data_IF_173972280666
#
_entry.id   IF_173972280666
#
_cell.length_a   1.000
_cell.length_b   1.000
_cell.length_c   1.000
_cell.angle_alpha   90.00
_cell.angle_beta   90.00
_cell.angle_gamma   90.00
#
_symmetry.space_group_name_H-M   'P 1'
#
loop_
_entity.id
_entity.type
_entity.pdbx_description
1 polymer ?
#
# COMPACT_ATOMS: atom_id res chain seq x y z
N UNK A 1 8.38 0.25 -19.44
CA UNK A 1 9.63 -0.01 -18.61
C UNK A 1 10.45 1.56 -19.36
N UNK A 2 9.78 2.53 -19.56
CA UNK A 2 10.88 3.56 -20.26
C UNK A 2 11.13 4.68 -19.58
N UNK A 3 11.00 5.03 -17.99
CA UNK A 3 11.32 6.01 -17.60
C UNK A 3 12.58 5.26 -16.88
N UNK A 4 12.23 3.89 -16.80
CA UNK A 4 13.92 3.40 -15.87
C UNK A 4 13.83 1.75 -16.49
N UNK A 5 14.80 1.31 -16.84
CA UNK A 5 14.74 0.04 -17.47
C UNK A 5 15.02 -0.83 -15.94
N UNK A 6 14.43 -2.04 -16.39
CA UNK A 6 13.80 -3.05 -15.22
C UNK A 6 13.92 -4.18 -15.91
N UNK A 7 15.05 -5.41 -15.04
CA UNK A 7 15.07 -6.21 -15.44
C UNK A 7 14.93 -7.47 -14.81
N UNK A 8 15.06 -6.68 -13.61
CA UNK A 8 14.48 -8.40 -12.10
C UNK A 8 13.79 -7.27 -11.45
N UNK A 9 12.86 -7.84 -10.92
CA UNK A 9 12.03 -7.23 -9.56
C UNK A 9 11.63 -8.12 -8.41
N UNK A 10 11.31 -7.55 -7.12
CA UNK A 10 10.87 -8.19 -6.36
C UNK A 10 9.64 -7.52 -5.76
N UNK A 11 8.97 -8.02 -5.28
CA UNK A 11 7.65 -8.10 -4.75
C UNK A 11 7.12 -8.34 -3.61
N UNK A 12 6.88 -7.22 -2.31
CA UNK A 12 6.93 -7.76 -0.95
C UNK A 12 5.46 -7.64 -0.54
N UNK A 13 4.53 -8.23 0.01
CA UNK A 13 3.15 -8.73 -0.53
C UNK A 13 2.95 -8.89 -1.41
N UNK A 14 3.12 -9.85 -2.48
CA UNK A 14 2.70 -10.01 -3.86
C UNK A 14 1.52 -10.85 -3.59
N UNK A 15 1.04 -11.20 -3.00
CA UNK A 15 -0.65 -11.93 -2.89
C UNK A 15 -0.17 -13.12 -3.48
N UNK A 16 -0.93 -13.00 -5.07
CA UNK A 16 -1.33 -14.19 -5.44
C UNK A 16 -0.38 -14.19 -6.94
N UNK A 17 0.92 -12.90 -6.98
CA UNK A 17 2.05 -12.90 -7.85
C UNK A 17 1.61 -11.61 -9.05
N UNK A 18 0.08 -11.30 -8.85
CA UNK A 18 -0.43 -10.67 -10.17
C UNK A 18 0.23 -9.46 -11.05
N UNK A 19 1.13 -8.88 -10.56
CA UNK A 19 2.02 -7.69 -10.69
C UNK A 19 3.11 -8.21 -11.17
N UNK A 20 3.77 -9.16 -10.36
CA UNK A 20 4.99 -9.99 -11.08
C UNK A 20 4.88 -10.57 -12.86
N UNK A 21 3.46 -11.23 -12.30
CA UNK A 21 2.79 -11.94 -13.79
C UNK A 21 3.10 -10.69 -14.96
N UNK A 22 2.11 -9.58 -14.34
CA UNK A 22 2.36 -8.19 -15.30
C UNK A 22 3.99 -7.82 -15.99
N UNK A 23 5.31 -8.16 -14.62
CA UNK A 23 6.32 -7.69 -15.08
C UNK A 23 6.62 -8.74 -15.99
N UNK A 24 6.34 -9.80 -16.24
CA UNK A 24 7.30 -11.33 -16.93
C UNK A 24 6.35 -10.76 -18.15
N UNK A 25 4.97 -10.58 -18.52
CA UNK A 25 4.57 -9.78 -19.99
C UNK A 25 5.01 -8.85 -20.76
N UNK A 26 5.49 -7.98 -19.88
CA UNK A 26 6.52 -7.28 -20.66
C UNK A 26 7.96 -6.77 -20.46
N UNK A 27 8.44 -8.25 -20.07
CA UNK A 27 9.67 -8.67 -20.29
C UNK A 27 10.57 -8.84 -19.47
N UNK A 28 10.18 -9.03 -18.00
CA UNK A 28 11.25 -9.04 -17.46
C UNK A 28 11.14 -10.51 -16.91
N UNK A 29 12.86 -11.03 -16.66
CA UNK A 29 12.89 -12.88 -16.98
C UNK A 29 13.28 -13.29 -15.38
N UNK A 30 13.92 -12.04 -14.43
CA UNK A 30 13.64 -12.23 -13.06
C UNK A 30 13.01 -11.65 -11.86
N UNK A 31 12.37 -12.75 -11.93
CA UNK A 31 11.04 -12.10 -10.14
C UNK A 31 11.22 -13.18 -9.08
N UNK A 32 10.68 -12.22 -8.32
CA UNK A 32 10.95 -12.82 -6.27
C UNK A 32 9.61 -12.46 -5.75
N UNK A 33 8.18 -13.37 -5.68
CA UNK A 33 7.49 -12.53 -4.44
C UNK A 33 7.89 -13.16 -3.45
N UNK A 34 7.54 -12.57 -2.56
CA UNK A 34 7.54 -12.67 -0.91
C UNK A 34 5.54 -12.50 -0.63
N UNK A 35 5.14 -13.21 0.55
CA UNK A 35 3.88 -12.92 1.11
C UNK A 35 4.03 -13.57 2.52
N UNK A 36 2.89 -13.20 3.32
CA UNK A 36 2.91 -14.20 4.65
C UNK A 36 1.89 -15.44 4.08
N UNK A 37 1.38 -14.81 3.39
CA UNK A 37 -0.17 -15.46 2.36
C UNK A 37 -0.15 -17.18 2.73
N UNK A 38 -1.32 -17.67 3.29
CA UNK A 38 -1.46 -19.41 2.99
C UNK A 38 -2.37 -19.38 1.37
N UNK A 39 -1.75 -18.55 0.38
CA UNK A 39 -2.72 -18.69 -0.62
C UNK A 39 -2.45 -20.24 -1.49
N UNK A 40 -3.48 -20.40 -1.69
CA UNK A 40 -3.82 -21.74 -2.64
C UNK A 40 -2.65 -21.47 -3.65
N UNK A 41 -1.97 -22.47 -3.95
CA UNK A 41 -0.80 -22.70 -4.72
C UNK A 41 -1.38 -22.68 -6.38
N UNK A 42 -2.62 -23.23 -6.33
CA UNK A 42 -3.35 -23.34 -7.72
C UNK A 42 -4.15 -22.03 -8.40
N UNK A 43 -3.66 -20.58 -7.19
CA UNK A 43 -3.81 -19.79 -8.12
C UNK A 43 -2.63 -18.60 -8.30
N UNK A 44 -1.85 -18.73 -8.23
CA UNK A 44 -1.01 -18.43 -8.41
C UNK A 44 -0.22 -17.88 -9.64
N UNK A 45 -0.07 -16.80 -9.94
CA UNK A 45 0.09 -16.08 -11.69
C UNK A 45 1.61 -16.18 -12.13
N UNK A 46 2.87 -16.96 -10.77
CA UNK A 46 3.56 -17.09 -11.12
C UNK A 46 4.38 -18.23 -11.27
N UNK A 47 5.18 -19.05 -11.09
CA UNK A 47 6.28 -20.20 -10.75
C UNK A 47 6.05 -19.90 -9.25
N UNK A 48 5.87 -21.15 -8.87
CA UNK A 48 5.99 -21.40 -7.40
C UNK A 48 7.49 -21.73 -6.73
N UNK A 49 8.65 -21.58 -7.60
CA UNK A 49 9.86 -21.41 -7.26
C UNK A 49 10.24 -19.73 -7.39
N UNK A 50 9.52 -19.12 -7.97
CA UNK A 50 9.56 -17.55 -7.98
C UNK A 50 8.69 -16.88 -6.36
N UNK A 51 7.94 -17.66 -5.79
CA UNK A 51 7.48 -17.72 -4.43
C UNK A 51 8.31 -17.90 -3.35
N UNK A 52 8.02 -16.78 -2.53
CA UNK A 52 8.48 -17.33 -0.71
C UNK A 52 7.70 -16.99 0.46
N UNK A 53 7.34 -17.80 0.70
CA UNK A 53 6.44 -17.75 2.33
C UNK A 53 7.33 -16.46 3.48
N UNK A 54 6.95 -15.36 3.47
CA UNK A 54 8.13 -15.00 3.87
C UNK A 54 6.54 -13.69 5.25
N UNK A 55 7.02 -13.37 6.27
CA UNK A 55 6.46 -12.76 7.47
C UNK A 55 7.18 -11.26 7.14
N UNK A 56 6.62 -10.45 5.97
CA UNK A 56 7.40 -8.85 5.65
C UNK A 56 7.02 -7.71 6.98
N UNK A 57 6.76 -8.55 7.98
CA UNK A 57 7.12 -7.37 9.65
C UNK A 57 8.20 -7.92 10.16
N UNK A 58 8.96 -8.52 9.46
CA UNK A 58 10.34 -9.18 9.70
C UNK A 58 11.43 -8.87 8.95
N UNK A 59 12.75 -8.17 9.58
CA UNK A 59 13.87 -7.60 8.64
C UNK A 59 14.02 -8.57 7.82
N UNK A 60 14.17 -8.40 6.26
CA UNK A 60 14.41 -9.05 5.59
C UNK A 60 15.96 -9.51 4.83
N UNK A 61 16.72 -10.60 5.03
CA UNK A 61 17.87 -10.92 4.12
C UNK A 61 17.88 -11.76 2.97
N UNK A 62 17.85 -11.22 2.19
CA UNK A 62 18.46 -11.94 0.63
C UNK A 62 19.86 -11.51 -0.10
N UNK A 63 20.68 -12.58 -0.64
CA UNK A 63 22.03 -12.49 -1.06
C UNK A 63 22.06 -11.94 -2.26
N UNK A 64 20.13 -11.24 -2.80
CA UNK A 64 20.92 -10.29 -4.21
C UNK A 64 20.07 -9.12 -4.23
N UNK A 65 20.57 -8.46 -4.98
CA UNK A 65 19.67 -7.56 -5.85
C UNK A 65 18.89 -7.16 -6.45
N UNK A 66 18.13 -6.42 -6.51
CA UNK A 66 17.19 -6.33 -7.69
C UNK A 66 17.27 -4.90 -8.59
N UNK A 67 16.71 -4.84 -9.55
CA UNK A 67 16.58 -3.81 -10.47
C UNK A 67 15.38 -2.63 -9.23
N UNK A 68 14.45 -3.30 -9.58
CA UNK A 68 13.02 -2.70 -8.69
C UNK A 68 12.53 -3.31 -7.24
N UNK A 69 12.07 -2.90 -6.61
CA UNK A 69 11.33 -3.56 -5.28
C UNK A 69 9.93 -3.08 -5.65
N UNK A 70 8.87 -3.76 -5.06
CA UNK A 70 7.75 -3.36 -5.09
C UNK A 70 7.16 -3.94 -3.91
N UNK A 71 6.19 -2.78 -3.00
CA UNK A 71 4.67 -3.04 -2.00
C UNK A 71 3.41 -2.58 -2.93
N UNK A 72 2.65 -2.54 -2.82
CA UNK A 72 1.78 -2.23 -3.64
C UNK A 72 0.03 -2.35 -3.24
N UNK A 73 -0.45 -1.90 -2.24
CA UNK A 73 -1.75 -1.78 -1.15
C UNK A 73 -1.36 -3.00 0.01
N UNK A 74 -0.50 -3.00 0.44
CA UNK A 74 0.35 -4.08 1.43
C UNK A 74 0.65 -3.28 2.42
N UNK A 75 1.25 -2.44 2.68
CA UNK A 75 1.60 -1.46 4.26
C UNK A 75 0.85 -1.28 5.08
N UNK A 76 -0.55 -0.93 4.43
CA UNK A 76 -2.06 -0.89 5.03
C UNK A 76 -2.27 -1.94 6.24
N UNK A 77 -2.29 -3.24 5.84
CA UNK A 77 -2.81 -3.64 6.53
C UNK A 77 -1.63 -4.24 7.87
N UNK A 78 -0.24 -4.17 7.63
CA UNK A 78 0.33 -4.20 8.65
C UNK A 78 0.55 -3.73 10.09
N UNK A 79 0.80 -3.49 11.00
CA UNK A 79 0.76 -2.80 12.32
C UNK A 79 2.06 -1.62 12.05
N UNK A 80 1.52 -0.55 12.67
CA UNK A 80 2.40 0.56 11.96
C UNK A 80 4.28 0.46 12.93
N UNK A 81 4.37 -0.23 13.55
CA UNK A 81 5.49 -0.57 14.07
C UNK A 81 6.59 -1.44 12.96
N UNK A 82 5.80 -2.04 11.56
CA UNK A 82 6.57 -2.70 10.95
C UNK A 82 6.86 -1.50 9.67
N UNK A 83 6.49 -0.42 9.94
CA UNK A 83 6.11 0.49 8.81
C UNK A 83 7.59 0.36 8.34
N UNK A 84 8.87 0.97 9.40
CA UNK A 84 10.20 1.14 8.90
C UNK A 84 10.99 -0.08 8.60
N UNK A 85 10.83 -1.01 9.24
CA UNK A 85 11.10 -2.81 8.94
C UNK A 85 10.67 -2.90 7.22
N UNK A 86 9.65 -3.05 6.72
CA UNK A 86 9.19 -2.81 5.43
C UNK A 86 9.65 -1.97 4.44
N UNK A 87 9.92 -0.46 4.67
CA UNK A 87 10.77 0.31 3.91
C UNK A 87 12.52 -0.02 3.82
N UNK A 88 12.85 -0.46 4.83
CA UNK A 88 14.17 -0.96 4.71
C UNK A 88 14.40 -1.82 4.61
N UNK A 89 13.43 -3.01 4.21
CA UNK A 89 13.48 -4.36 3.63
C UNK A 89 13.76 -4.13 1.95
N UNK A 90 13.03 -3.06 1.16
CA UNK A 90 12.68 -2.59 -0.01
C UNK A 90 13.76 -1.91 -0.36
N UNK A 91 14.04 -0.69 0.14
CA UNK A 91 15.60 -0.38 0.19
C UNK A 91 16.76 -1.09 -0.04
N UNK A 92 16.79 -1.80 0.87
CA UNK A 92 17.85 -2.79 0.62
C UNK A 92 17.75 -3.65 0.01
N UNK A 93 16.93 -3.90 -0.86
CA UNK A 93 16.81 -4.89 -2.10
C UNK A 93 16.79 -4.50 -3.38
N UNK A 94 16.53 -3.21 -3.59
CA UNK A 94 16.59 -2.37 -4.87
C UNK A 94 16.86 -0.78 -4.86
N UNK A 95 17.68 -0.30 -6.24
CA UNK A 95 17.93 1.05 -6.07
C UNK A 95 16.61 1.81 -6.42
N UNK A 96 15.24 1.43 -6.89
CA UNK A 96 14.34 1.65 -7.24
C UNK A 96 12.97 0.99 -6.38
N UNK A 97 12.39 1.58 -6.08
CA UNK A 97 10.62 1.49 -4.85
C UNK A 97 9.91 1.29 -6.06
N UNK A 98 8.46 0.76 -5.96
CA UNK A 98 7.38 1.15 -6.59
C UNK A 98 6.69 0.90 -4.92
N UNK A 99 5.89 1.93 -4.79
CA UNK A 99 5.12 1.83 -3.69
C UNK A 99 4.04 2.53 -3.58
N UNK A 100 2.93 1.52 -3.07
CA UNK A 100 1.38 2.57 -2.44
C UNK A 100 1.37 2.05 -1.29
N UNK A 101 0.40 2.73 -0.57
CA UNK A 101 -0.41 2.15 0.85
C UNK A 101 -1.70 3.03 0.64
N UNK A 102 -2.98 2.61 1.19
CA UNK A 102 -4.24 3.04 1.86
C UNK A 102 -3.62 4.08 2.18
N UNK A 103 -4.31 5.77 2.35
CA UNK A 103 -4.44 6.84 3.15
C UNK A 103 -5.73 6.88 4.07
N UNK A 104 -5.61 7.60 5.15
CA UNK A 104 -6.96 7.36 5.57
C UNK A 104 -8.12 7.53 5.30
N UNK A 105 -9.06 6.68 5.60
CA UNK A 105 -10.38 6.31 5.70
C UNK A 105 -10.85 5.75 3.60
N UNK A 106 -9.28 5.51 3.13
CA UNK A 106 -9.67 5.12 2.15
C UNK A 106 -10.97 3.76 2.18
N UNK A 107 -10.75 2.34 3.35
CA UNK A 107 -11.24 1.74 3.60
C UNK A 107 -10.59 0.48 2.83
N UNK A 108 -11.10 -1.01 3.40
CA UNK A 108 -10.69 -1.93 2.82
C UNK A 108 -10.89 -2.95 3.96
N UNK A 109 -10.27 -4.04 3.54
CA UNK A 109 -10.22 -5.15 5.05
C UNK A 109 -9.17 -5.24 5.54
N UNK A 110 -9.42 -5.26 6.65
CA UNK A 110 -8.27 -5.27 7.88
C UNK A 110 -7.27 -4.16 7.67
N UNK A 111 -7.51 -2.98 7.27
CA UNK A 111 -6.36 -1.87 6.89
C UNK A 111 -6.21 -1.43 8.74
N UNK A 112 -5.38 -1.01 9.14
CA UNK A 112 -5.38 -0.85 10.43
C UNK A 112 -3.88 -0.28 10.56
N UNK A 113 -2.79 0.56 9.67
CA UNK A 113 -1.97 1.21 9.02
C UNK A 113 -2.56 2.53 7.80
N UNK A 114 -3.41 2.89 7.66
CA UNK A 114 -3.75 3.82 6.42
C UNK A 114 -2.97 5.23 7.03
N UNK A 115 -1.97 5.47 5.79
CA UNK A 115 -1.41 6.49 6.15
C UNK A 115 -0.86 7.64 5.59
N UNK A 116 -0.88 9.18 5.53
CA UNK A 116 -0.48 9.44 4.15
C UNK A 116 0.95 9.30 3.39
N UNK A 117 1.23 10.02 2.18
CA UNK A 117 2.33 9.42 1.36
C UNK A 117 3.54 10.11 2.00
N UNK A 118 3.53 11.11 2.77
CA UNK A 118 4.30 12.25 3.56
C UNK A 118 4.70 11.41 4.63
N UNK A 119 3.82 10.22 4.98
CA UNK A 119 4.44 9.37 5.85
C UNK A 119 5.41 8.46 5.74
N UNK A 120 5.36 7.98 4.36
CA UNK A 120 6.05 6.60 3.94
C UNK A 120 7.45 7.81 3.35
N UNK A 121 6.88 8.78 2.79
CA UNK A 121 7.87 9.88 1.91
C UNK A 121 9.40 9.77 3.34
N UNK A 122 8.56 10.23 4.27
CA UNK A 122 9.54 10.36 5.66
C UNK A 122 10.34 9.48 5.80
N UNK A 123 10.16 8.34 5.86
CA UNK A 123 10.72 7.10 6.26
C UNK A 123 11.49 6.70 5.50
N UNK A 124 11.02 6.64 3.90
CA UNK A 124 12.32 6.69 2.51
C UNK A 124 13.34 7.31 2.84
N UNK A 125 12.93 8.45 3.14
CA UNK A 125 14.09 9.29 3.21
C UNK A 125 14.78 9.06 3.84
N UNK A 126 14.78 8.98 5.20
CA UNK A 126 15.57 8.26 6.48
C UNK A 126 16.81 7.55 5.85
N UNK A 127 16.20 6.23 4.49
CA UNK A 127 16.67 5.45 4.13
C UNK A 127 17.80 6.16 2.78
N UNK A 128 17.96 7.11 2.14
CA UNK A 128 18.40 8.08 1.42
C UNK A 128 17.77 8.01 -0.25
N UNK A 129 16.54 7.68 0.40
CA UNK A 129 15.33 7.41 -0.96
C UNK A 129 14.57 8.80 -1.15
N UNK A 130 14.27 9.33 -2.38
CA UNK A 130 13.57 10.57 -3.17
C UNK A 130 12.48 10.22 -3.51
N UNK A 131 11.49 10.71 -3.37
CA UNK A 131 9.90 10.47 -3.99
C UNK A 131 10.48 11.68 -5.50
N UNK A 132 9.72 10.49 -6.37
CA UNK A 132 9.61 10.63 -7.94
C UNK A 132 7.99 10.79 -8.34
N UNK A 133 7.43 11.76 -8.43
CA UNK A 133 5.86 11.41 -8.64
C UNK A 133 5.69 11.65 -10.31
N UNK A 134 6.16 10.37 -10.70
CA UNK A 134 6.20 10.49 -12.23
C UNK A 134 4.63 9.52 -12.80
N UNK A 135 4.06 8.87 -12.12
CA UNK A 135 3.07 7.55 -12.35
C UNK A 135 1.90 8.31 -12.51
N UNK A 136 1.48 9.00 -11.19
CA UNK A 136 0.25 9.60 -10.89
C UNK A 136 -0.45 10.31 -11.67
N UNK A 137 0.45 10.93 -12.41
CA UNK A 137 0.22 12.28 -13.30
C UNK A 137 -0.33 11.34 -15.00
N UNK A 138 0.29 10.23 -15.08
CA UNK A 138 -0.46 9.44 -15.95
C UNK A 138 -1.59 8.77 -16.43
N UNK A 139 -1.85 8.20 -14.97
CA UNK A 139 -2.83 6.76 -14.79
C UNK A 139 -4.32 7.93 -13.82
N UNK A 140 -3.91 9.41 -13.81
CA UNK A 140 -5.08 9.60 -12.85
C UNK A 140 -6.37 9.59 -13.32
N UNK A 141 -6.48 10.22 -14.72
CA UNK A 141 -7.97 9.60 -15.16
C UNK A 141 -8.17 8.38 -16.06
N UNK A 142 -7.23 7.45 -16.24
CA UNK A 142 -7.43 6.51 -16.62
C UNK A 142 -8.09 5.75 -16.38
N UNK A 143 -9.38 5.22 -16.51
CA UNK A 143 -10.75 4.49 -15.94
C UNK A 143 -10.31 2.77 -16.07
N UNK A 144 -9.18 2.40 -16.64
CA UNK A 144 -9.19 1.20 -16.60
C UNK A 144 -7.61 0.81 -15.69
N UNK A 145 -7.62 1.96 -14.97
CA UNK A 145 -6.70 1.74 -13.47
C UNK A 145 -7.51 2.12 -12.31
N UNK A 146 -6.95 0.89 -11.41
CA UNK A 146 -8.35 1.49 -9.94
C UNK A 146 -7.74 2.38 -9.01
N UNK A 147 -8.87 3.18 -8.90
CA UNK A 147 -8.61 4.61 -8.66
C UNK A 147 -7.84 4.47 -6.95
N UNK A 148 -7.36 3.62 -6.48
CA UNK A 148 -6.74 3.61 -5.04
C UNK A 148 -5.12 3.68 -6.18
N UNK A 149 -4.94 2.78 -6.60
CA UNK A 149 -3.92 2.87 -7.82
C UNK A 149 -3.58 4.00 -8.22
N UNK A 150 -3.87 5.19 -9.22
CA UNK A 150 -4.18 5.87 -9.51
C UNK A 150 -3.90 7.06 -8.61
N UNK A 151 -4.56 6.83 -7.38
CA UNK A 151 -4.19 7.92 -6.23
C UNK A 151 -2.64 7.42 -4.92
N UNK A 152 -2.36 6.56 -4.78
CA UNK A 152 -1.17 6.54 -4.01
C UNK A 152 0.21 5.41 -4.62
N UNK A 153 0.08 5.38 -5.54
CA UNK A 153 1.39 5.01 -6.29
C UNK A 153 2.57 5.78 -6.65
N UNK A 154 3.67 5.66 -6.00
CA UNK A 154 4.50 6.81 -5.68
C UNK A 154 6.11 5.75 -6.35
N UNK A 155 6.94 6.43 -6.94
CA UNK A 155 8.33 5.85 -7.32
C UNK A 155 9.35 6.71 -6.53
N UNK A 156 10.03 5.75 -5.47
CA UNK A 156 11.01 6.36 -4.46
C UNK A 156 12.66 5.99 -5.39
N UNK A 157 13.44 6.34 -5.60
CA UNK A 157 14.70 6.68 -6.39
C UNK A 157 15.98 6.52 -5.29
N UNK A 158 16.59 6.04 -4.74
CA UNK A 158 17.70 6.22 -4.19
C UNK A 158 18.89 7.14 -4.36
N UNK A 159 19.18 8.21 -4.05
CA UNK A 159 19.62 9.36 -4.28
C UNK A 159 20.48 9.64 -4.78
N UNK A 160 21.65 8.29 -4.62
CA UNK A 160 23.19 8.51 -5.30
C UNK A 160 22.44 7.77 -6.79
N UNK A 161 21.42 7.09 -6.99
CA UNK A 161 21.56 6.69 -8.23
C UNK A 161 20.38 7.20 -9.57
N UNK A 162 19.89 8.40 -8.85
CA UNK A 162 18.79 9.60 -9.81
C UNK A 162 19.66 10.02 -11.44
N UNK A 163 21.23 10.17 -10.97
CA UNK A 163 21.67 10.34 -12.29
C UNK A 163 21.68 9.38 -13.17
N UNK A 164 21.79 7.98 -12.86
CA UNK A 164 21.00 6.88 -14.05
C UNK A 164 20.10 6.79 -14.59
N UNK A 165 18.89 7.63 -13.92
CA UNK A 165 17.72 7.47 -14.35
C UNK A 165 17.45 8.98 -15.26
N UNK A 166 17.95 9.88 -15.79
CA UNK A 166 17.94 11.27 -16.60
C UNK A 166 16.32 11.77 -16.81
N UNK A 167 15.75 9.97 -17.45
CA UNK A 167 14.16 10.62 -17.54
C UNK A 167 13.20 11.00 -16.21
N UNK A 168 14.08 10.44 -15.35
CA UNK A 168 12.92 10.94 -14.29
C UNK A 168 13.21 12.99 -14.13
N UNK A 169 14.79 13.45 -14.53
CA UNK A 169 14.64 14.07 -13.75
C UNK A 169 13.47 15.54 -14.40
N UNK A 170 12.54 15.76 -14.95
CA UNK A 170 11.40 16.72 -14.91
C UNK A 170 10.54 16.37 -13.86
N UNK A 171 10.13 15.44 -13.51
CA UNK A 171 9.44 14.71 -12.58
C UNK A 171 9.60 14.96 -11.51
N UNK A 172 11.47 14.80 -10.86
CA UNK A 172 11.26 14.84 -9.31
C UNK A 172 11.54 16.46 -9.50
N UNK A 173 11.95 17.51 -10.88
CA UNK A 173 11.72 19.36 -10.37
C UNK A 173 9.91 19.46 -9.80
N UNK A 174 9.48 18.74 -10.33
CA UNK A 174 7.87 18.82 -10.10
C UNK A 174 7.11 18.27 -8.90
N UNK A 175 8.13 17.24 -8.31
CA UNK A 175 7.53 16.45 -7.41
C UNK A 175 7.98 17.05 -5.86
N UNK A 176 6.61 17.84 -5.39
CA UNK A 176 6.79 18.63 -3.55
C UNK A 176 6.48 17.46 -2.74
N UNK A 177 7.61 16.93 -1.92
CA UNK A 177 7.39 15.73 -1.15
C UNK A 177 6.52 16.26 0.07
N UNK A 178 6.43 17.61 0.37
CA UNK A 178 5.46 18.10 1.51
C UNK A 178 4.01 17.96 1.23
N UNK A 179 3.51 18.02 -0.81
CA UNK A 179 2.56 18.10 -1.27
C UNK A 179 2.52 16.98 -1.70
N UNK A 180 1.82 15.91 -1.50
CA UNK A 180 1.87 14.39 -2.08
C UNK A 180 0.69 13.96 -1.88
N UNK A 181 0.18 14.07 -0.62
CA UNK A 181 -1.43 13.52 -0.48
C UNK A 181 -2.41 14.54 -1.76
N UNK A 182 -2.98 12.92 -2.09
CA UNK A 182 -3.91 13.65 -3.28
C UNK A 182 -5.73 13.18 -2.58
N UNK A 183 -6.40 13.32 -3.19
CA UNK A 183 -8.39 12.51 -3.57
C UNK A 183 -8.40 12.56 -4.41
N UNK A 184 -8.42 11.21 -4.87
CA UNK A 184 -9.23 10.96 -6.27
C UNK A 184 -10.72 11.21 -5.99
N UNK A 185 -11.23 12.01 -7.09
CA UNK A 185 -12.49 12.27 -6.92
C UNK A 185 -13.65 10.69 -7.16
N UNK A 186 -13.39 9.82 -7.14
CA UNK A 186 -13.98 8.31 -7.20
C UNK A 186 -14.13 7.53 -5.28
N UNK A 187 -12.83 7.87 -5.00
CA UNK A 187 -12.62 8.12 -3.49
C UNK A 187 -13.78 8.80 -2.58
N UNK A 188 -13.58 10.20 -3.05
CA UNK A 188 -14.19 10.87 -2.34
C UNK A 188 -15.82 10.92 -2.85
N UNK A 189 -16.54 10.63 -4.14
CA UNK A 189 -17.89 10.29 -4.18
C UNK A 189 -18.23 8.67 -3.99
N UNK A 190 -17.49 8.29 -3.68
CA UNK A 190 -17.65 6.70 -3.04
C UNK A 190 -17.64 6.72 -1.30
N UNK A 191 -17.24 7.48 -0.81
CA UNK A 191 -17.26 7.65 0.83
C UNK A 191 -18.53 8.42 0.77
N UNK A 192 -18.71 9.77 0.38
CA UNK A 192 -19.83 10.41 0.51
C UNK A 192 -21.18 9.70 0.12
N UNK A 193 -21.25 8.98 -1.06
CA UNK A 193 -22.38 7.91 -1.40
C UNK A 193 -22.83 6.88 -0.08
N UNK A 194 -21.92 6.68 -0.22
CA UNK A 194 -21.78 5.33 1.85
C UNK A 194 -22.12 6.05 3.01
N UNK A 195 -22.04 7.49 3.21
CA UNK A 195 -22.35 8.39 4.35
C UNK A 195 -23.66 8.69 3.80
N UNK A 196 -24.01 8.62 2.37
CA UNK A 196 -25.51 8.85 2.37
C UNK A 196 -26.50 8.15 2.00
N UNK A 197 -25.86 6.91 2.24
CA UNK A 197 -26.94 5.25 1.94
C UNK A 197 -28.04 5.65 2.99
N UNK A 198 -29.39 5.48 2.80
CA UNK A 198 -30.12 4.99 3.72
C UNK A 198 -30.05 4.24 5.24
N UNK A 199 -29.69 3.51 4.85
CA UNK A 199 -29.32 2.81 5.83
C UNK A 199 -28.63 2.93 6.81
N UNK A 200 -27.50 4.08 6.82
CA UNK A 200 -26.24 4.87 7.69
C UNK A 200 -27.69 5.87 8.24
N UNK A 201 -28.19 6.79 7.16
CA UNK A 201 -28.78 7.66 7.66
C UNK A 201 -30.18 7.50 8.62
N UNK A 202 -30.49 6.51 8.30
CA UNK A 202 -31.58 6.03 9.01
C UNK A 202 -30.94 5.62 10.70
N UNK A 203 -29.79 4.20 10.41
CA UNK A 203 -29.54 4.17 11.66
C UNK A 203 -28.87 4.97 12.63
N UNK A 204 -28.19 6.52 12.19
CA UNK A 204 -27.75 7.45 12.89
C UNK A 204 -29.46 8.57 13.56
N UNK A 205 -30.14 8.52 12.35
CA UNK A 205 -31.18 9.15 13.12
C UNK A 205 -31.97 8.43 14.25
N UNK A 206 -32.11 7.25 13.89
CA UNK A 206 -32.57 6.21 15.16
C UNK A 206 -31.25 6.58 16.34
N UNK A 207 -30.18 5.87 16.23
CA UNK A 207 -29.12 6.46 17.38
C UNK A 207 -29.36 7.98 18.09
N UNK A 208 -29.43 8.99 17.24
CA UNK A 208 -29.87 10.29 17.60
C UNK A 208 -31.42 10.68 18.45
N UNK A 209 -32.29 9.50 17.73
CA UNK A 209 -34.07 10.01 18.52
C UNK A 209 -33.58 8.61 20.11
N UNK A 210 -32.78 8.21 19.96
CA UNK A 210 -32.30 7.42 21.42
C UNK A 210 -32.09 8.01 22.29
N UNK A 211 -32.75 8.30 24.21
CA UNK A 211 -32.18 9.00 24.60
C UNK A 211 -30.60 8.80 25.11
N UNK A 212 -30.26 9.34 25.91
CA UNK A 212 -29.03 9.79 26.16
C UNK A 212 -28.20 8.31 27.00
N UNK A 213 -29.23 8.40 28.02
CA UNK A 213 -28.78 6.74 28.79
C UNK A 213 -28.67 5.25 28.53
N UNK A 214 -29.60 5.07 27.01
CA UNK A 214 -30.13 4.65 26.17
C UNK A 214 -28.55 4.45 25.25
N UNK A 215 -28.20 5.37 24.66
CA UNK A 215 -26.56 5.30 24.34
C UNK A 215 -25.68 5.04 25.11
N UNK A 216 -25.74 5.89 25.94
CA UNK A 216 -24.32 5.25 27.07
C UNK A 216 -24.51 3.64 27.48
N UNK A 217 -25.75 3.22 27.62
CA UNK A 217 -25.87 1.96 27.68
C UNK A 217 -25.57 1.04 26.90
N UNK A 218 -25.80 1.20 25.40
CA UNK A 218 -25.27 0.40 24.58
C UNK A 218 -23.89 0.75 24.02
N UNK A 219 -23.79 1.43 24.11
CA UNK A 219 -21.80 2.26 23.90
C UNK A 219 -21.12 1.28 25.08
N UNK A 220 -21.55 1.27 26.08
CA UNK A 220 -20.41 0.72 27.37
C UNK A 220 -21.09 -1.10 27.11
N UNK A 221 -21.87 -1.39 26.40
CA UNK A 221 -22.76 -2.68 25.85
C UNK A 221 -21.54 -3.54 24.69
N UNK A 222 -21.24 -2.65 23.61
CA UNK A 222 -20.57 -2.30 22.74
C UNK A 222 -18.86 -2.54 22.70
N UNK A 223 -18.67 -1.74 23.71
CA UNK A 223 -17.40 -1.84 24.36
C UNK A 223 -16.61 -3.00 24.93
N UNK A 224 -17.52 -3.75 26.05
CA UNK A 224 -17.26 -4.69 26.87
C UNK A 224 -17.36 -5.74 26.01
N UNK A 225 -17.97 -6.34 24.73
CA UNK A 225 -18.39 -7.15 23.95
C UNK A 225 -17.01 -7.20 23.28
N UNK A 226 -16.70 -5.64 22.69
CA UNK A 226 -15.06 -5.74 22.09
C UNK A 226 -14.28 -6.40 22.71
N UNK A 227 -13.82 -5.71 24.18
CA UNK A 227 -13.07 -6.06 25.21
C UNK A 227 -13.24 -7.49 25.39
N UNK A 228 -14.55 -8.14 25.61
CA UNK A 228 -14.53 -10.10 25.91
C UNK A 228 -14.18 -10.51 24.41
N UNK A 229 -14.33 -10.04 23.19
CA UNK A 229 -13.63 -10.32 21.92
C UNK A 229 -11.86 -10.59 22.05
N UNK A 230 -11.69 -9.60 22.49
CA UNK A 230 -10.05 -8.79 22.51
C UNK A 230 -9.61 -9.89 23.54
N UNK A 231 -10.02 -10.02 24.44
CA UNK A 231 -9.35 -10.66 25.91
C UNK A 231 -9.23 -12.32 25.37
N UNK A 232 -10.34 -12.51 24.61
CA UNK A 232 -10.21 -14.25 24.50
C UNK A 232 -9.14 -14.51 23.11
N UNK A 233 -8.57 -14.14 22.56
CA UNK A 233 -7.45 -14.07 21.83
C UNK A 233 -6.01 -14.33 22.26
N UNK A 234 -6.45 -13.97 23.83
CA UNK A 234 -4.74 -15.13 25.14
C UNK A 234 -4.63 -15.68 25.45
N UNK A 235 -5.74 -17.04 25.20
CA UNK A 235 -5.65 -18.00 25.63
C UNK A 235 -5.55 -19.44 24.99
#
# INVERSE_FOLDING_TARGET
MDLIPVSSVIDLGCGTGSWLSAFKKCGVKDVQGLDSSDVDKEVFQIDLAEFRQFDITKPLTIDKKFDLACSLEVAEHLPESAAETIVESLTKLAPVVLFSAAVPFQGGTDHTNEQWPEYWEKIFRKHGFRVVDCIRQLVWNNERVAYWYAQNLLLFVRADALDKFPKLEPYLADTNPEYLSRIHPKMYLKSRQELSNPKYIVMRTIWNWLPRPIRVRLIKQLAYNFWKQVGSSYE
#
